data_IF_824886486052
#
_entry.id   IF_824886486052
#
_cell.length_a   1.000
_cell.length_b   1.000
_cell.length_c   1.000
_cell.angle_alpha   90.00
_cell.angle_beta   90.00
_cell.angle_gamma   90.00
#
_symmetry.space_group_name_H-M   'P 1'
#
loop_
_entity.id
_entity.type
_entity.pdbx_description
1 polymer ?
#
# COMPACT_ATOMS: atom_id res chain seq x y z
N UNK A 1 35.38 21.42 -27.72
CA UNK A 1 35.93 21.39 -26.79
C UNK A 1 34.88 21.87 -24.87
N UNK A 2 34.04 21.85 -25.35
CA UNK A 2 33.20 22.45 -24.00
C UNK A 2 32.69 21.60 -22.57
N UNK A 3 32.81 19.99 -23.07
CA UNK A 3 32.63 18.97 -22.03
C UNK A 3 33.50 18.88 -20.76
N UNK A 4 34.42 19.50 -20.89
CA UNK A 4 35.97 18.89 -19.96
C UNK A 4 35.94 19.62 -18.97
N UNK A 5 35.34 21.07 -18.92
CA UNK A 5 35.38 22.42 -18.15
C UNK A 5 34.42 22.47 -16.91
N UNK A 6 33.04 21.91 -17.16
CA UNK A 6 32.27 21.34 -16.22
C UNK A 6 32.17 20.41 -15.56
N UNK A 7 33.03 19.07 -15.35
CA UNK A 7 33.80 18.19 -14.49
C UNK A 7 34.68 18.95 -13.74
N UNK A 8 33.54 18.59 -12.57
CA UNK A 8 34.53 18.94 -11.18
C UNK A 8 34.19 20.66 -11.05
N UNK A 9 33.99 21.36 -11.90
CA UNK A 9 32.99 22.85 -11.41
C UNK A 9 31.83 22.98 -10.37
N UNK A 10 31.89 23.86 -9.60
CA UNK A 10 30.84 24.70 -8.61
C UNK A 10 29.62 25.02 -9.49
N UNK A 11 29.04 24.27 -10.05
CA UNK A 11 27.64 24.98 -10.50
C UNK A 11 26.70 24.85 -10.20
N UNK A 12 25.59 26.07 -10.55
CA UNK A 12 24.28 26.27 -9.54
C UNK A 12 23.50 25.52 -10.26
N UNK A 13 22.30 24.81 -9.86
CA UNK A 13 21.39 23.61 -10.25
C UNK A 13 20.55 24.30 -10.79
N UNK A 14 20.19 23.57 -12.35
CA UNK A 14 19.27 24.24 -13.31
C UNK A 14 17.47 24.23 -12.69
N UNK A 15 17.64 22.69 -11.47
CA UNK A 15 16.21 23.12 -11.08
C UNK A 15 15.86 23.90 -10.14
N UNK A 16 17.12 24.64 -9.32
CA UNK A 16 16.53 25.35 -8.26
C UNK A 16 15.89 26.43 -8.29
N UNK A 17 15.85 27.45 -9.15
CA UNK A 17 14.65 28.66 -9.97
C UNK A 17 13.32 27.66 -9.61
N UNK A 18 12.94 26.93 -9.95
CA UNK A 18 11.55 26.14 -9.97
C UNK A 18 10.85 25.40 -8.39
N UNK A 19 11.79 24.99 -8.04
CA UNK A 19 11.76 24.47 -6.13
C UNK A 19 11.61 24.95 -5.27
N UNK A 20 13.02 26.58 -5.90
CA UNK A 20 12.26 27.43 -4.29
C UNK A 20 10.91 28.49 -4.46
N UNK A 21 10.65 28.48 -5.84
CA UNK A 21 9.81 29.47 -6.16
C UNK A 21 8.20 28.58 -5.95
N UNK A 22 7.86 27.33 -5.70
CA UNK A 22 6.87 26.43 -5.55
C UNK A 22 6.17 26.51 -7.37
N UNK A 23 6.96 26.42 -7.76
CA UNK A 23 7.09 25.89 -9.78
C UNK A 23 7.55 24.60 -9.60
N UNK A 24 7.66 23.78 -8.71
CA UNK A 24 7.73 22.24 -8.84
C UNK A 24 6.67 21.86 -8.65
N UNK A 25 6.88 20.46 -10.06
CA UNK A 25 5.32 19.74 -9.73
C UNK A 25 5.80 18.15 -9.32
N UNK A 26 5.25 18.06 -8.22
CA UNK A 26 5.40 16.70 -7.43
C UNK A 26 3.78 15.71 -7.62
N UNK A 27 3.68 14.32 -7.68
CA UNK A 27 2.73 13.62 -7.79
C UNK A 27 1.21 14.27 -7.74
N UNK A 28 1.40 15.06 -6.30
CA UNK A 28 0.19 15.30 -5.89
C UNK A 28 -0.50 16.59 -6.49
N UNK A 29 0.70 17.32 -7.02
CA UNK A 29 0.10 18.53 -7.42
C UNK A 29 -0.57 18.44 -8.75
N UNK A 30 -0.50 17.12 -9.75
CA UNK A 30 -1.53 17.09 -11.01
C UNK A 30 -2.97 16.97 -10.66
N UNK A 31 -3.56 17.56 -10.64
CA UNK A 31 -5.33 17.61 -11.33
C UNK A 31 -5.64 16.64 -12.70
N UNK A 32 -6.81 16.00 -13.13
CA UNK A 32 -6.92 16.16 -14.44
C UNK A 32 -8.62 15.86 -13.76
N UNK A 33 -9.35 16.23 -14.76
CA UNK A 33 -10.67 15.90 -15.18
C UNK A 33 -10.89 14.65 -14.63
N UNK A 34 -11.98 14.30 -13.71
CA UNK A 34 -12.28 12.62 -13.44
C UNK A 34 -11.40 12.04 -12.31
N UNK A 35 -10.47 12.95 -11.84
CA UNK A 35 -9.49 12.27 -10.83
C UNK A 35 -10.24 11.97 -9.89
N UNK A 36 -10.51 10.40 -9.24
CA UNK A 36 -10.90 10.13 -8.35
C UNK A 36 -9.01 9.51 -6.91
N UNK A 37 -9.89 9.94 -6.03
CA UNK A 37 -9.16 9.91 -5.19
C UNK A 37 -9.03 8.91 -3.87
N UNK A 38 -8.04 7.51 -4.12
CA UNK A 38 -8.06 6.83 -2.75
C UNK A 38 -7.87 6.72 -1.62
N UNK A 39 -8.46 6.19 -0.62
CA UNK A 39 -8.08 5.69 0.89
C UNK A 39 -7.90 4.47 0.94
N UNK A 40 -7.24 4.44 1.72
CA UNK A 40 -6.64 2.81 2.05
C UNK A 40 -7.36 2.55 3.65
N UNK A 41 -7.76 1.53 3.37
CA UNK A 41 -8.12 1.10 5.16
C UNK A 41 -7.05 0.25 5.75
N UNK A 42 -6.49 0.04 6.84
CA UNK A 42 -5.33 -0.36 7.23
C UNK A 42 -5.60 -1.46 8.68
N UNK A 43 -4.54 -2.35 8.72
CA UNK A 43 -4.57 -3.15 9.92
C UNK A 43 -4.55 -2.46 10.78
N UNK A 44 -4.96 -2.31 12.33
CA UNK A 44 -4.03 -2.43 13.41
C UNK A 44 -3.31 -2.95 14.09
N UNK A 45 -3.65 -4.03 13.35
CA UNK A 45 -2.76 -5.89 14.33
C UNK A 45 -1.62 -5.63 13.27
N UNK A 46 -0.61 -6.45 14.33
CA UNK A 46 0.55 -7.20 13.60
C UNK A 46 0.81 -7.69 13.36
N UNK A 47 -0.37 -9.03 13.47
CA UNK A 47 -1.15 -10.37 13.08
C UNK A 47 -2.21 -10.33 13.29
N UNK A 48 -3.30 -10.85 12.63
CA UNK A 48 -4.37 -11.03 12.21
C UNK A 48 -5.36 -11.89 11.34
N UNK A 49 -6.40 -12.52 12.08
CA UNK A 49 -7.48 -13.49 10.70
C UNK A 49 -8.24 -12.05 10.75
N UNK A 50 -8.53 -11.89 9.77
CA UNK A 50 -9.86 -11.09 8.95
C UNK A 50 -10.66 -12.17 9.15
N UNK A 51 -11.47 -12.13 9.76
CA UNK A 51 -13.37 -12.83 9.74
C UNK A 51 -13.97 -12.05 8.94
N UNK A 52 -14.37 -10.71 8.60
CA UNK A 52 -15.03 -10.38 8.00
C UNK A 52 -15.19 -8.75 7.73
N UNK A 53 -15.33 -8.43 6.30
CA UNK A 53 -15.05 -7.04 6.17
C UNK A 53 -16.38 -6.39 5.43
N UNK A 54 -16.88 -5.55 6.44
CA UNK A 54 -18.62 -4.67 5.55
C UNK A 54 -18.12 -3.34 5.62
N UNK A 55 -18.57 -3.50 3.88
CA UNK A 55 -18.40 -2.45 2.99
C UNK A 55 -19.85 -1.49 2.91
N UNK A 56 -21.08 -2.00 3.49
CA UNK A 56 -22.04 -1.44 3.27
C UNK A 56 -22.23 0.10 3.38
N UNK A 57 -22.18 0.67 4.25
CA UNK A 57 -21.90 2.04 4.78
C UNK A 57 -21.61 3.09 3.46
N UNK A 58 -19.72 2.22 3.75
CA UNK A 58 -19.18 2.96 2.78
C UNK A 58 -19.42 3.03 1.65
N UNK A 59 -19.76 2.33 0.91
CA UNK A 59 -20.54 2.07 -0.59
C UNK A 59 -21.57 2.66 -1.26
N UNK A 60 -22.40 2.98 -0.04
CA UNK A 60 -23.73 4.21 -0.13
C UNK A 60 -23.07 5.66 0.63
N UNK A 61 -21.95 6.00 0.76
CA UNK A 61 -21.62 6.76 1.46
C UNK A 61 -21.34 8.20 0.43
N UNK A 62 -21.43 9.62 0.29
CA UNK A 62 -21.58 10.30 -0.47
C UNK A 62 -20.80 10.65 -1.44
N UNK A 63 -20.48 10.37 -2.74
CA UNK A 63 -19.13 10.74 -3.52
C UNK A 63 -18.36 9.80 -3.46
N UNK A 64 -18.92 8.62 -2.65
CA UNK A 64 -17.64 7.17 -3.02
C UNK A 64 -18.25 6.69 -4.43
N UNK A 65 -17.01 6.09 -5.24
CA UNK A 65 -17.55 5.50 -5.88
C UNK A 65 -17.27 3.79 -6.23
N UNK A 66 -15.99 3.53 -5.43
CA UNK A 66 -15.82 2.21 -5.44
C UNK A 66 -15.51 1.90 -4.07
N UNK A 67 -15.48 0.94 -3.52
CA UNK A 67 -14.72 -0.06 -2.93
C UNK A 67 -14.52 -1.24 -3.15
N UNK A 68 -12.76 -1.24 -2.97
CA UNK A 68 -12.85 -2.89 -3.32
C UNK A 68 -12.23 -3.62 -1.85
N UNK A 69 -11.55 -5.04 -2.08
CA UNK A 69 -11.58 -5.89 -1.14
C UNK A 69 -10.53 -6.74 -2.04
N UNK A 70 -9.99 -7.63 -1.14
CA UNK A 70 -9.31 -9.02 -1.84
C UNK A 70 -10.08 -9.61 -2.97
N UNK A 71 -11.10 -10.00 -2.69
CA UNK A 71 -12.32 -10.38 -3.32
C UNK A 71 -12.37 -10.33 -4.80
N UNK A 72 -12.40 -8.80 -4.96
CA UNK A 72 -12.51 -8.13 -6.20
C UNK A 72 -11.29 -8.35 -7.30
N UNK A 73 -9.96 -8.49 -6.75
CA UNK A 73 -8.66 -8.87 -7.44
C UNK A 73 -8.18 -10.30 -7.94
N UNK A 74 -9.10 -10.80 -7.30
CA UNK A 74 -9.14 -12.24 -7.39
C UNK A 74 -8.86 -13.17 -8.73
N UNK A 75 -9.98 -12.53 -9.58
CA UNK A 75 -9.70 -13.17 -10.97
C UNK A 75 -9.05 -12.38 -12.22
N UNK A 76 -8.56 -10.49 -11.31
CA UNK A 76 -7.94 -9.85 -12.28
C UNK A 76 -6.61 -10.13 -12.36
N UNK A 77 -5.86 -10.48 -11.01
CA UNK A 77 -4.32 -10.59 -10.86
C UNK A 77 -3.70 -11.69 -11.27
N UNK A 78 -2.63 -11.89 -12.33
CA UNK A 78 -2.26 -12.91 -12.66
C UNK A 78 -1.69 -13.78 -12.09
N UNK A 79 -1.23 -13.23 -10.59
CA UNK A 79 0.32 -13.90 -9.69
C UNK A 79 -0.07 -12.38 -8.51
N UNK A 80 0.79 -12.96 -7.43
CA UNK A 80 1.18 -12.55 -6.26
C UNK A 80 2.21 -11.11 -6.67
N UNK A 81 2.37 -10.71 -5.58
CA UNK A 81 3.10 -9.15 -5.96
C UNK A 81 4.88 -9.77 -6.33
N UNK A 82 5.56 -8.92 -7.30
CA UNK A 82 6.58 -9.62 -7.57
C UNK A 82 7.63 -9.11 -6.58
N UNK A 83 7.83 -9.72 -5.55
CA UNK A 83 8.60 -9.34 -5.03
C UNK A 83 10.12 -10.13 -5.74
N UNK A 84 10.93 -9.16 -6.31
CA UNK A 84 12.33 -9.14 -6.49
C UNK A 84 13.15 -10.49 -5.72
N UNK A 85 13.36 -12.04 -5.35
CA UNK A 85 13.75 -12.30 -4.53
C UNK A 85 15.25 -11.56 -4.14
N UNK A 86 14.56 -11.21 -2.86
CA UNK A 86 16.19 -10.53 -2.04
C UNK A 86 17.42 -10.87 -2.87
N UNK A 87 18.46 -10.13 -2.88
CA UNK A 87 19.99 -10.47 -3.47
C UNK A 87 20.62 -11.46 -2.84
N UNK A 88 19.64 -12.44 -2.20
CA UNK A 88 20.35 -13.66 -1.55
C UNK A 88 20.19 -15.09 -2.32
N UNK A 89 21.08 -15.35 -2.49
CA UNK A 89 20.88 -16.45 -3.23
C UNK A 89 20.30 -17.96 -3.12
N UNK A 90 20.21 -17.58 -1.84
CA UNK A 90 19.51 -18.86 -0.66
C UNK A 90 18.30 -18.86 -0.74
N UNK A 91 17.81 -17.56 -0.39
CA UNK A 91 16.25 -17.43 0.22
C UNK A 91 15.17 -17.27 -1.35
N UNK A 92 14.54 -18.76 -1.52
CA UNK A 92 13.90 -19.76 -2.65
C UNK A 92 12.72 -19.20 -2.47
N UNK A 93 12.06 -18.49 -1.31
CA UNK A 93 10.48 -18.69 -0.75
C UNK A 93 10.15 -17.18 -0.93
N UNK A 94 9.07 -16.84 -1.94
CA UNK A 94 8.50 -16.01 -1.91
C UNK A 94 7.52 -16.29 -1.37
N UNK A 95 7.04 -15.40 -0.09
CA UNK A 95 5.57 -15.37 0.43
C UNK A 95 4.80 -14.69 -0.93
N UNK A 96 3.44 -15.41 -0.81
CA UNK A 96 2.28 -15.58 -1.62
C UNK A 96 2.31 -13.82 -0.59
N UNK A 97 1.81 -12.32 -1.70
CA UNK A 97 1.30 -10.97 -1.39
C UNK A 97 0.84 -10.42 -2.21
N UNK A 98 -0.71 -10.77 -1.88
CA UNK A 98 -1.21 -9.63 -2.87
C UNK A 98 -1.54 -8.21 -2.14
N UNK A 99 -2.08 -7.51 -3.44
CA UNK A 99 -2.19 -5.76 -2.96
C UNK A 99 -2.99 -5.43 -1.57
N UNK A 100 -4.20 -6.38 -1.65
CA UNK A 100 -4.87 -6.06 0.06
C UNK A 100 -4.86 -7.62 0.29
N UNK A 101 -5.01 -7.59 1.50
CA UNK A 101 -4.80 -8.91 2.68
C UNK A 101 -6.42 -9.29 2.48
N UNK A 102 -6.48 -10.82 2.01
CA UNK A 102 -7.54 -11.90 1.69
C UNK A 102 -8.00 -12.26 3.57
N UNK A 103 -7.54 -13.33 3.88
CA UNK A 103 -7.31 -14.06 5.22
C UNK A 103 -6.79 -13.72 6.41
N UNK A 104 -5.65 -12.73 6.31
CA UNK A 104 -4.88 -12.91 7.35
C UNK A 104 -3.98 -11.56 7.14
N UNK A 105 -3.71 -10.70 8.10
CA UNK A 105 -2.70 -9.47 7.87
C UNK A 105 -1.99 -10.14 8.80
N UNK A 106 -0.32 -9.63 8.34
CA UNK A 106 1.14 -10.01 8.85
C UNK A 106 1.80 -8.93 9.22
N UNK A 107 1.18 -8.21 8.98
CA UNK A 107 1.94 -6.77 9.39
C UNK A 107 1.06 -5.18 10.11
N UNK A 108 1.15 -4.75 11.03
CA UNK A 108 0.44 -3.38 11.15
C UNK A 108 0.65 -2.79 9.75
N UNK A 109 -0.76 -1.75 9.70
CA UNK A 109 -0.76 -1.25 8.32
C UNK A 109 -0.84 -2.44 7.22
N UNK A 110 -1.02 -2.83 7.18
CA UNK A 110 -1.22 -3.44 5.95
C UNK A 110 -2.85 -3.57 5.35
N UNK A 111 -2.94 -3.72 4.05
CA UNK A 111 -4.36 -2.97 3.34
C UNK A 111 -5.45 -3.96 3.55
N UNK A 112 -6.64 -3.99 4.10
CA UNK A 112 -8.00 -4.82 3.84
C UNK A 112 -8.82 -4.48 3.13
N UNK A 113 -8.65 -3.04 2.38
CA UNK A 113 -9.97 -2.44 1.68
C UNK A 113 -9.19 -0.86 0.91
N UNK A 114 -9.44 -0.87 0.21
CA UNK A 114 -9.61 0.75 -0.79
C UNK A 114 -10.59 1.16 -1.09
N UNK A 115 -11.33 2.38 -0.59
CA UNK A 115 -12.30 2.99 -1.13
C UNK A 115 -11.74 4.57 -2.32
N UNK A 116 -12.47 4.76 -3.07
CA UNK A 116 -12.14 5.64 -4.22
C UNK A 116 -13.34 6.50 -4.24
N UNK A 117 -13.28 8.09 -3.95
CA UNK A 117 -14.30 8.92 -4.18
C UNK A 117 -13.83 10.10 -4.88
N UNK A 118 -14.70 10.71 -5.26
CA UNK A 118 -14.66 12.16 -5.55
C UNK A 118 -13.78 12.79 -5.43
N UNK A 119 -13.44 12.99 -4.06
CA UNK A 119 -12.79 14.36 -3.49
C UNK A 119 -12.04 13.14 -2.30
N UNK A 120 -11.11 14.06 -1.51
CA UNK A 120 -9.77 13.29 -0.75
C UNK A 120 -10.48 13.43 0.32
N UNK A 121 -11.43 14.09 0.89
CA UNK A 121 -12.16 13.72 2.19
C UNK A 121 -13.13 12.55 1.77
N UNK A 122 -13.95 12.79 0.92
CA UNK A 122 -14.80 11.56 1.00
C UNK A 122 -14.38 10.01 0.89
N UNK A 123 -13.22 10.17 0.27
CA UNK A 123 -12.36 8.76 0.55
C UNK A 123 -12.30 8.25 1.62
N UNK A 124 -11.73 9.48 2.72
CA UNK A 124 -11.67 9.63 3.74
C UNK A 124 -12.28 9.18 5.05
N UNK A 125 -13.96 10.07 4.77
CA UNK A 125 -14.99 9.53 5.47
C UNK A 125 -15.49 7.97 4.96
N UNK A 126 -15.27 7.62 3.91
CA UNK A 126 -15.68 6.60 3.62
C UNK A 126 -14.69 5.10 3.49
N UNK A 127 -13.91 5.45 3.63
CA UNK A 127 -12.63 4.51 4.45
C UNK A 127 -13.39 3.95 5.87
N UNK A 128 -13.74 5.34 6.76
CA UNK A 128 -13.69 5.34 8.39
C UNK A 128 -14.86 4.17 8.53
N UNK A 129 -15.98 4.22 7.37
CA UNK A 129 -16.92 3.58 7.26
C UNK A 129 -16.97 2.12 7.18
N UNK A 130 -15.92 2.02 6.85
CA UNK A 130 -16.16 0.59 6.83
C UNK A 130 -15.17 -0.47 8.12
N UNK A 131 -15.89 -1.17 8.36
CA UNK A 131 -15.80 -2.10 9.52
C UNK A 131 -15.37 -3.75 9.32
N UNK A 132 -14.44 -3.75 9.73
CA UNK A 132 -13.42 -5.21 9.63
C UNK A 132 -13.11 -5.89 10.86
N UNK A 133 -14.07 -7.15 11.31
CA UNK A 133 -13.66 -7.89 12.57
C UNK A 133 -12.67 -8.90 12.34
N UNK A 134 -11.90 -8.57 13.24
CA UNK A 134 -10.35 -9.19 13.48
C UNK A 134 -10.52 -10.34 14.22
N UNK A 135 -9.69 -11.09 14.38
CA UNK A 135 -9.12 -12.48 15.32
C UNK A 135 -7.24 -11.96 15.39
N UNK A 136 -7.28 -11.11 16.58
CA UNK A 136 -5.44 -11.38 16.99
C UNK A 136 -5.12 -12.68 17.09
N UNK A 137 -4.06 -12.67 16.51
CA UNK A 137 -3.03 -14.37 16.67
C UNK A 137 -1.69 -13.24 16.48
N UNK A 138 -0.51 -14.70 17.53
CA UNK A 138 0.59 -14.07 18.04
C UNK A 138 1.88 -13.50 16.76
N UNK A 139 1.86 -12.57 17.22
CA UNK A 139 2.93 -11.79 16.04
C UNK A 139 4.20 -11.80 16.35
N UNK A 140 5.24 -12.47 15.24
CA UNK A 140 6.63 -12.71 15.99
C UNK A 140 6.92 -11.00 15.55
N UNK A 141 7.50 -10.73 16.66
CA UNK A 141 8.49 -9.63 16.98
C UNK A 141 9.98 -9.85 16.88
N UNK A 142 10.49 -11.15 17.15
CA UNK A 142 12.23 -10.90 16.93
C UNK A 142 12.33 -12.45 16.68
N UNK A 143 13.54 -11.72 15.69
CA UNK A 143 14.42 -13.56 14.73
C UNK A 143 14.01 -14.57 15.58
N UNK A 144 14.68 -14.96 16.70
CA UNK A 144 14.81 -15.92 17.70
C UNK A 144 13.76 -16.85 18.19
N UNK A 145 12.16 -16.08 17.54
CA UNK A 145 11.14 -16.67 17.93
C UNK A 145 10.40 -17.13 16.76
N UNK A 146 11.41 -16.89 15.59
CA UNK A 146 11.16 -17.83 14.58
C UNK A 146 11.40 -19.01 14.13
N UNK A 147 12.28 -20.04 15.63
CA UNK A 147 12.76 -20.75 14.97
C UNK A 147 12.02 -21.76 16.27
N UNK A 148 11.22 -21.28 17.11
CA UNK A 148 10.54 -21.78 18.45
C UNK A 148 9.25 -22.92 17.27
N UNK A 149 8.68 -22.56 16.56
CA UNK A 149 7.31 -23.20 16.62
C UNK A 149 6.61 -23.61 15.13
N UNK A 150 7.84 -23.64 13.92
CA UNK A 150 7.73 -23.95 12.36
C UNK A 150 8.83 -24.90 12.15
N UNK A 151 9.22 -26.17 12.52
CA UNK A 151 10.09 -26.67 11.08
C UNK A 151 8.93 -27.79 10.38
N UNK A 152 7.66 -27.91 11.31
CA UNK A 152 6.63 -28.86 11.20
C UNK A 152 5.39 -28.99 10.35
N UNK A 153 5.08 -27.73 9.10
CA UNK A 153 4.14 -27.84 8.68
C UNK A 153 4.36 -27.24 7.18
N UNK A 154 4.65 -28.66 6.58
CA UNK A 154 4.74 -28.29 4.94
C UNK A 154 3.08 -27.99 4.36
#
# INVERSE_FOLDING_TARGET
>A
MAVTQLVGAKIHRREDPRLITGHGHYIDDFTRQGTAYAAFVRSPFAHARIKSIDITDASKAPGVTSVYTARDFKSQLAGTHPAAPAFVAEKKYIPERFPIAEKEVCYQGEIVAAVLAETRGQAVDGANLIQVDYEELPAVMRRQHLLGSHLHRR
#
